data_IF_036627178669
#
_entry.id   IF_036627178669
#
_cell.length_a   1.000
_cell.length_b   1.000
_cell.length_c   1.000
_cell.angle_alpha   90.00
_cell.angle_beta   90.00
_cell.angle_gamma   90.00
#
_symmetry.space_group_name_H-M   'P 1'
#
loop_
_entity.id
_entity.type
_entity.pdbx_description
1 polymer ?
#
# COMPACT_ATOMS: atom_id res chain seq x y z
N UNK A 1 1.96 22.06 3.94
CA UNK A 1 2.19 20.92 3.43
C UNK A 1 3.28 20.39 3.91
N UNK A 2 2.66 18.76 4.71
CA UNK A 2 3.53 18.35 5.27
C UNK A 2 4.42 17.42 4.94
N UNK A 3 4.43 17.13 4.02
CA UNK A 3 5.68 16.26 3.00
C UNK A 3 6.19 17.02 2.41
N UNK A 4 6.69 18.51 2.44
CA UNK A 4 7.25 18.99 1.40
C UNK A 4 9.04 19.08 1.49
N UNK A 5 9.05 18.50 0.09
CA UNK A 5 10.47 18.36 0.28
C UNK A 5 11.10 16.50 0.51
N UNK A 6 9.83 15.91 0.77
CA UNK A 6 10.09 14.58 0.77
C UNK A 6 9.64 14.08 -0.69
N UNK A 7 10.57 13.10 -0.82
CA UNK A 7 9.87 12.02 -1.94
C UNK A 7 9.42 10.46 -1.48
N UNK A 8 8.34 10.30 -2.06
CA UNK A 8 7.73 8.64 -1.62
C UNK A 8 8.05 8.20 -3.00
N UNK A 9 8.10 6.54 -2.59
CA UNK A 9 7.78 5.73 -3.66
C UNK A 9 6.47 5.20 -3.05
N UNK A 10 5.59 4.61 -4.07
CA UNK A 10 4.54 4.10 -3.89
C UNK A 10 4.12 2.79 -4.97
N UNK A 11 3.96 1.43 -4.54
CA UNK A 11 3.81 0.39 -4.94
C UNK A 11 2.54 0.42 -5.25
N UNK A 12 2.29 -0.67 -6.50
CA UNK A 12 0.78 -0.96 -7.10
C UNK A 12 -0.12 0.95 -7.07
N UNK A 13 0.18 1.38 -7.48
CA UNK A 13 0.10 3.14 -7.29
C UNK A 13 -0.63 3.38 -8.99
N UNK A 14 -0.72 2.74 -10.08
CA UNK A 14 -1.42 2.88 -11.29
C UNK A 14 -3.04 2.87 -11.37
N UNK A 15 -3.83 2.58 -10.14
CA UNK A 15 -5.06 2.62 -9.52
C UNK A 15 -5.14 2.63 -8.37
N UNK A 16 -6.75 2.90 -8.06
CA UNK A 16 -7.44 2.74 -6.87
C UNK A 16 -6.81 3.01 -5.75
N UNK A 17 -6.28 2.32 -4.49
CA UNK A 17 -5.84 2.52 -3.04
C UNK A 17 -4.34 3.43 -3.05
N UNK A 18 -3.55 2.39 -4.23
CA UNK A 18 -2.31 3.05 -4.40
C UNK A 18 -2.31 4.69 -5.09
N UNK A 19 -3.38 4.83 -6.21
CA UNK A 19 -3.55 5.95 -6.98
C UNK A 19 -4.19 7.12 -5.98
N UNK A 20 -5.14 7.36 -5.54
CA UNK A 20 -5.82 7.95 -3.98
C UNK A 20 -4.13 8.28 -3.02
N UNK A 21 -3.41 7.22 -2.35
CA UNK A 21 -2.21 7.57 -1.88
C UNK A 21 -1.45 8.65 -2.58
N UNK A 22 -1.02 8.29 -4.28
CA UNK A 22 0.08 8.89 -4.50
C UNK A 22 -0.58 9.96 -4.62
N UNK A 23 -1.92 10.70 -5.08
CA UNK A 23 -2.59 11.93 -5.28
C UNK A 23 -2.50 12.63 -3.40
N UNK A 24 -2.60 11.99 -2.91
CA UNK A 24 -2.88 12.54 -1.48
C UNK A 24 -1.35 12.99 -1.10
N UNK A 25 0.08 12.13 -1.20
CA UNK A 25 0.90 12.55 -0.99
C UNK A 25 1.81 13.64 -1.73
N UNK A 26 1.26 13.69 -3.16
CA UNK A 26 1.72 15.17 -3.96
C UNK A 26 0.71 16.19 -3.36
N UNK A 27 -0.36 15.91 -3.22
CA UNK A 27 -1.38 17.18 -2.32
C UNK A 27 -0.26 17.96 -0.97
N UNK A 28 -0.08 16.82 -0.40
CA UNK A 28 0.84 17.34 0.82
C UNK A 28 2.44 18.14 0.32
N UNK A 29 2.59 18.12 -0.73
CA UNK A 29 3.73 18.78 -1.28
C UNK A 29 4.89 17.79 -1.60
N UNK A 30 4.64 15.90 -1.60
CA UNK A 30 5.88 15.07 -1.82
C UNK A 30 6.15 14.84 -3.22
N UNK A 31 7.28 15.27 -3.38
CA UNK A 31 8.11 14.38 -5.00
C UNK A 31 7.80 12.76 -4.92
N UNK A 32 6.45 12.02 -5.92
CA UNK A 32 6.65 10.61 -5.61
C UNK A 32 6.62 10.14 -7.32
N UNK A 33 7.20 8.77 -6.80
CA UNK A 33 7.50 7.54 -7.72
C UNK A 33 6.17 7.20 -7.78
N UNK A 34 5.72 6.69 -8.62
CA UNK A 34 4.28 5.61 -9.10
C UNK A 34 5.01 4.41 -9.36
N UNK A 35 5.11 3.34 -8.58
CA UNK A 35 5.07 1.78 -9.34
C UNK A 35 4.24 1.04 -9.44
N UNK A 36 4.24 0.40 -10.64
CA UNK A 36 3.10 -0.70 -11.06
C UNK A 36 3.89 -1.47 -12.05
N UNK A 37 2.84 -2.66 -11.83
CA UNK A 37 3.23 -3.73 -13.08
C UNK A 37 2.51 -3.77 -14.51
N UNK A 38 1.75 -2.28 -14.70
CA UNK A 38 1.37 -1.90 -15.72
C UNK A 38 1.85 -0.68 -15.73
N UNK A 39 2.97 -0.41 -16.55
CA UNK A 39 4.11 0.93 -16.87
C UNK A 39 2.98 2.07 -17.26
N UNK A 40 1.65 1.73 -18.31
CA UNK A 40 0.28 2.46 -18.74
C UNK A 40 -0.13 3.42 -17.66
N UNK A 41 -0.65 2.32 -16.77
CA UNK A 41 -1.41 2.90 -16.18
C UNK A 41 -0.48 4.01 -14.85
N UNK A 42 0.35 3.53 -14.44
CA UNK A 42 1.29 4.44 -13.37
C UNK A 42 1.94 5.73 -14.69
N UNK A 43 1.66 5.65 -15.67
CA UNK A 43 2.30 6.61 -15.89
C UNK A 43 1.16 7.59 -16.40
N UNK A 44 -0.15 6.88 -17.00
CA UNK A 44 -1.33 7.84 -16.38
C UNK A 44 -1.62 8.91 -14.89
N UNK A 45 -1.31 7.80 -14.37
CA UNK A 45 -1.36 8.40 -12.69
C UNK A 45 -0.69 9.36 -12.57
N UNK A 46 1.08 9.37 -12.93
CA UNK A 46 1.88 10.57 -12.74
C UNK A 46 1.88 11.52 -13.58
N UNK A 47 0.68 11.84 -14.99
CA UNK A 47 0.64 12.66 -15.73
C UNK A 47 -0.53 13.42 -15.16
N UNK A 48 -1.68 12.62 -14.51
CA UNK A 48 -2.24 13.45 -13.99
C UNK A 48 -1.93 14.05 -12.58
N UNK A 49 -1.21 13.46 -11.84
CA UNK A 49 -0.81 14.24 -10.81
C UNK A 49 -0.12 15.38 -11.33
N UNK A 50 0.75 15.42 -12.13
CA UNK A 50 1.59 16.64 -12.87
C UNK A 50 0.97 17.50 -13.94
N UNK A 51 -0.31 17.43 -13.48
CA UNK A 51 -1.47 18.42 -13.97
C UNK A 51 -1.43 19.54 -13.02
N UNK A 52 -1.73 18.55 -11.95
CA UNK A 52 -2.16 19.35 -10.75
C UNK A 52 -1.01 19.97 -9.69
N UNK A 53 0.01 19.45 -9.92
CA UNK A 53 1.55 19.89 -9.19
C UNK A 53 2.48 19.14 -10.15
N UNK A 54 2.93 20.25 -10.32
CA UNK A 54 3.92 20.32 -12.02
C UNK A 54 5.10 19.71 -11.21
N UNK A 55 6.00 18.57 -11.98
CA UNK A 55 7.01 18.13 -11.55
C UNK A 55 6.98 17.44 -10.36
N UNK A 56 6.16 16.77 -9.84
CA UNK A 56 5.91 16.32 -8.58
C UNK A 56 5.87 14.77 -8.89
N UNK A 57 5.69 14.13 -9.78
CA UNK A 57 5.92 12.79 -10.03
C UNK A 57 6.32 12.23 -11.13
N UNK A 58 6.76 11.00 -11.35
CA UNK A 58 7.64 10.21 -12.16
C UNK A 58 6.48 8.82 -12.05
N UNK A 59 7.08 8.10 -13.21
CA UNK A 59 6.53 6.48 -12.64
C UNK A 59 7.44 5.36 -13.23
N UNK A 60 7.53 4.42 -12.76
CA UNK A 60 8.43 3.48 -12.79
C UNK A 60 7.47 1.94 -12.96
N UNK A 61 7.64 1.07 -14.01
CA UNK A 61 7.33 -0.44 -14.69
C UNK A 61 8.24 -1.22 -13.85
N UNK A 62 7.55 -1.97 -12.91
CA UNK A 62 8.06 -3.29 -11.99
C UNK A 62 6.98 -4.32 -11.33
N UNK A 63 7.48 -5.55 -11.60
CA UNK A 63 7.10 -6.56 -11.40
C UNK A 63 8.12 -7.11 -9.96
N UNK A 64 6.98 -6.66 -9.05
CA UNK A 64 7.73 -6.80 -7.44
C UNK A 64 7.70 -8.61 -7.09
N UNK A 65 7.81 -8.99 -8.14
CA UNK A 65 7.86 -10.94 -7.92
C UNK A 65 9.45 -10.95 -8.05
N UNK A 66 10.27 -9.78 -8.75
CA UNK A 66 11.32 -9.95 -9.66
C UNK A 66 12.54 -8.92 -8.45
N UNK A 67 13.16 -9.17 -7.93
CA UNK A 67 14.05 -8.52 -6.71
C UNK A 67 15.48 -7.71 -7.73
N UNK A 68 15.12 -8.66 -8.85
CA UNK A 68 16.16 -7.21 -9.87
C UNK A 68 14.56 -5.62 -9.99
N UNK A 69 13.88 -5.71 -10.75
CA UNK A 69 12.78 -4.95 -10.81
C UNK A 69 12.64 -3.97 -9.61
N UNK A 70 12.44 -4.63 -8.18
CA UNK A 70 12.55 -3.88 -7.26
C UNK A 70 14.06 -2.95 -7.19
N UNK A 71 15.04 -3.52 -6.93
CA UNK A 71 16.31 -2.81 -7.32
C UNK A 71 15.93 -1.25 -8.01
N UNK A 72 15.82 -2.35 -9.29
CA UNK A 72 15.82 -0.97 -10.87
C UNK A 72 14.77 0.15 -9.84
N UNK A 73 13.40 0.21 -9.56
CA UNK A 73 12.51 0.83 -8.97
C UNK A 73 13.13 1.76 -7.81
N UNK A 74 14.03 1.66 -7.06
CA UNK A 74 15.03 2.31 -6.09
C UNK A 74 15.77 3.16 -6.62
N UNK A 75 16.93 2.40 -7.81
CA UNK A 75 17.74 3.53 -8.76
C UNK A 75 17.36 4.47 -9.50
N UNK A 76 16.17 3.98 -10.06
CA UNK A 76 15.14 5.28 -11.14
C UNK A 76 14.80 6.46 -9.85
N UNK A 77 14.24 6.11 -8.81
CA UNK A 77 13.64 7.14 -7.65
C UNK A 77 15.04 7.96 -7.34
N UNK A 78 16.49 7.48 -6.62
CA UNK A 78 16.75 8.32 -6.56
C UNK A 78 17.98 8.74 -7.09
N UNK A 79 18.04 7.93 -8.58
CA UNK A 79 18.18 9.25 -10.03
C UNK A 79 17.54 10.14 -10.42
N UNK A 80 15.80 10.14 -10.01
CA UNK A 80 15.41 11.18 -10.89
C UNK A 80 15.07 12.04 -9.50
N UNK A 81 15.39 12.27 -7.68
CA UNK A 81 14.94 12.70 -7.18
C UNK A 81 15.87 12.96 -6.21
N UNK A 82 17.48 12.34 -6.33
CA UNK A 82 18.39 12.41 -5.71
C UNK A 82 18.38 11.97 -4.24
N UNK A 83 17.15 11.10 -3.45
CA UNK A 83 16.74 10.59 -2.14
C UNK A 83 15.51 10.01 -2.04
N UNK A 84 15.43 8.74 -0.85
CA UNK A 84 13.76 8.00 -1.20
C UNK A 84 13.56 8.37 0.69
N UNK A 85 12.49 9.30 0.79
CA UNK A 85 12.21 9.07 2.53
C UNK A 85 11.17 8.71 2.70
N UNK A 86 10.11 8.21 2.05
CA UNK A 86 8.49 7.67 2.21
C UNK A 86 8.07 6.62 1.38
N UNK A 87 8.00 5.62 1.89
CA UNK A 87 7.69 4.53 0.93
C UNK A 87 6.23 3.92 1.66
N UNK A 88 5.56 3.59 0.72
CA UNK A 88 3.89 3.15 0.83
C UNK A 88 4.07 1.58 -0.07
N UNK A 89 3.94 0.85 0.72
CA UNK A 89 4.23 -0.46 0.16
C UNK A 89 2.60 -0.82 -0.22
N UNK A 90 2.09 -0.71 -1.21
CA UNK A 90 0.08 -1.06 -1.78
C UNK A 90 0.38 -2.45 -2.25
N UNK A 91 1.21 -2.45 -2.78
CA UNK A 91 1.03 -3.57 -3.91
C UNK A 91 0.50 -4.71 -3.68
N UNK A 92 -0.42 -5.73 -3.97
CA UNK A 92 -0.98 -7.04 -3.02
C UNK A 92 -2.15 -7.34 -4.64
N UNK A 93 -2.15 -8.73 -4.59
CA UNK A 93 -3.06 -9.90 -5.85
C UNK A 93 -3.88 -10.61 -4.32
N UNK A 94 -5.24 -11.01 -4.63
CA UNK A 94 -5.57 -12.14 -4.24
C UNK A 94 -5.89 -13.32 -5.66
N UNK A 95 -5.40 -14.05 -5.39
CA UNK A 95 -6.03 -15.47 -6.46
C UNK A 95 -6.76 -16.06 -6.20
N UNK A 96 -7.78 -16.62 -6.95
CA UNK A 96 -8.59 -17.32 -5.86
C UNK A 96 -9.58 -16.93 -5.14
N UNK A 97 -10.95 -16.87 -4.89
CA UNK A 97 -12.10 -16.47 -4.15
C UNK A 97 -12.65 -18.06 -3.95
N UNK A 98 -13.27 -18.78 -2.59
CA UNK A 98 -13.60 -19.43 -2.46
C UNK A 98 -13.67 -20.18 -1.17
N UNK A 99 -14.29 -21.67 -0.75
CA UNK A 99 -14.51 -22.26 0.06
C UNK A 99 -12.72 -23.00 0.19
N UNK A 100 -12.04 -22.93 1.42
CA UNK A 100 -10.51 -23.17 1.80
C UNK A 100 -10.09 -24.38 0.67
N UNK A 101 -11.65 -25.75 0.78
CA UNK A 101 -10.78 -27.02 0.29
C UNK A 101 -11.08 -26.75 -1.15
N UNK A 102 -11.55 -25.50 -2.01
CA UNK A 102 -11.45 -25.64 -3.36
C UNK A 102 -10.00 -24.90 -3.59
N UNK A 103 -9.40 -24.11 -3.06
CA UNK A 103 -8.10 -23.80 -3.44
C UNK A 103 -7.45 -24.43 -4.06
N UNK A 104 -6.64 -23.92 -5.29
CA UNK A 104 -5.28 -25.11 -5.75
C UNK A 104 -4.60 -24.61 -5.04
N UNK A 105 -3.14 -25.35 -5.32
CA UNK A 105 -2.31 -24.98 -5.00
C UNK A 105 -1.32 -24.16 -5.36
N UNK A 106 -1.70 -23.92 -6.37
CA UNK A 106 -0.96 -22.79 -7.37
C UNK A 106 -2.05 -20.92 -6.82
N UNK A 107 -3.06 -20.75 -6.27
CA UNK A 107 -3.86 -20.00 -6.41
C UNK A 107 -3.28 -19.30 -4.86
N UNK A 108 -3.22 -20.63 -4.12
CA UNK A 108 -2.57 -20.07 -2.60
C UNK A 108 -1.08 -19.44 -2.70
N UNK A 109 0.06 -20.66 -3.88
CA UNK A 109 1.43 -19.97 -3.88
C UNK A 109 1.39 -18.23 -4.42
N UNK A 110 0.59 -18.07 -5.39
CA UNK A 110 0.63 -16.93 -6.13
C UNK A 110 -0.03 -15.69 -5.32
N UNK A 111 -1.06 -16.23 -4.72
CA UNK A 111 -1.69 -15.00 -3.31
C UNK A 111 -0.32 -14.64 -2.55
N UNK A 112 0.55 -15.50 -2.03
CA UNK A 112 1.17 -15.45 -0.93
C UNK A 112 2.56 -14.47 -1.44
N UNK A 113 2.84 -14.91 -3.00
CA UNK A 113 3.30 -14.44 -3.30
C UNK A 113 3.64 -12.88 -4.13
N UNK A 114 2.27 -13.00 -4.16
CA UNK A 114 2.15 -11.69 -4.66
C UNK A 114 1.51 -10.81 -3.20
N UNK A 115 1.56 -10.93 -2.33
CA UNK A 115 0.98 -10.17 -1.29
C UNK A 115 1.67 -10.60 -0.08
N UNK A 116 2.81 -11.40 0.44
CA UNK A 116 3.52 -10.88 1.48
C UNK A 116 4.91 -11.48 0.67
N UNK A 117 5.23 -12.76 0.02
CA UNK A 117 7.00 -12.45 -0.72
C UNK A 117 7.31 -11.21 -1.24
N UNK A 118 6.62 -10.70 -1.94
CA UNK A 118 6.97 -9.81 -2.51
C UNK A 118 7.35 -8.30 -1.65
N UNK A 119 6.32 -8.26 -0.72
CA UNK A 119 6.36 -7.18 -0.23
C UNK A 119 7.96 -7.66 1.14
N UNK A 120 8.05 -8.61 1.63
CA UNK A 120 9.31 -8.59 2.19
C UNK A 120 10.21 -8.89 1.43
N UNK A 121 10.81 -8.86 0.19
CA UNK A 121 11.62 -9.03 -0.86
C UNK A 121 11.67 -7.11 -0.99
N UNK A 122 10.12 -6.76 -0.71
CA UNK A 122 10.46 -4.97 -1.10
C UNK A 122 11.02 -4.09 0.11
N UNK A 123 10.80 -4.52 1.71
CA UNK A 123 11.28 -4.59 2.72
C UNK A 123 12.60 -4.59 2.79
N UNK A 124 13.10 -5.97 2.47
CA UNK A 124 14.65 -6.38 2.26
C UNK A 124 15.58 -5.19 1.58
N UNK A 125 14.92 -4.90 0.37
CA UNK A 125 15.84 -4.23 -0.54
C UNK A 125 15.96 -2.61 -0.07
N UNK A 126 14.52 -2.22 0.38
CA UNK A 126 14.05 -0.94 0.12
C UNK A 126 14.84 0.07 2.07
N UNK A 127 14.94 -1.05 3.34
CA UNK A 127 15.49 -1.03 4.21
C UNK A 127 17.50 -0.67 3.91
N UNK A 128 18.07 -1.85 3.08
CA UNK A 128 19.51 -1.51 3.03
C UNK A 128 19.83 0.06 2.03
N UNK A 129 18.47 -0.24 1.12
CA UNK A 129 18.86 1.40 0.71
C UNK A 129 18.66 2.68 1.69
N UNK A 130 17.49 2.39 2.63
CA UNK A 130 17.54 3.54 3.62
C UNK A 130 18.48 3.95 4.35
N UNK A 131 19.21 2.76 5.28
CA UNK A 131 20.36 2.81 5.85
C UNK A 131 21.42 3.06 4.90
N UNK A 132 21.78 2.85 3.88
CA UNK A 132 22.76 3.30 3.11
C UNK A 132 22.94 5.02 2.69
N UNK A 133 21.54 5.68 2.51
CA UNK A 133 20.98 7.08 2.85
C UNK A 133 21.56 7.72 4.11
N UNK A 134 21.38 6.88 4.93
CA UNK A 134 21.69 7.61 6.84
C UNK A 134 20.63 9.01 7.15
N UNK A 135 19.29 9.02 6.40
CA UNK A 135 18.51 9.77 6.88
C UNK A 135 17.28 9.45 7.21
N UNK A 136 16.66 9.80 8.02
CA UNK A 136 15.38 9.35 8.79
C UNK A 136 14.52 9.47 7.66
N UNK A 137 13.55 7.92 7.61
CA UNK A 137 12.53 7.26 6.88
C UNK A 137 11.01 7.02 7.70
N UNK A 138 10.08 7.25 6.66
CA UNK A 138 9.32 6.04 6.68
C UNK A 138 8.83 4.85 5.95
N UNK A 139 8.20 3.90 6.88
CA UNK A 139 7.34 3.40 5.53
C UNK A 139 6.04 2.88 5.88
N UNK A 140 5.11 2.85 5.21
CA UNK A 140 3.92 2.02 5.49
C UNK A 140 3.25 0.92 4.41
N UNK A 141 3.26 0.09 5.10
CA UNK A 141 2.73 -1.36 4.55
C UNK A 141 0.86 -1.30 4.47
N UNK A 142 0.54 -1.41 3.13
CA UNK A 142 -1.36 -1.62 3.27
C UNK A 142 -1.62 -3.10 3.94
N UNK A 143 -2.13 -3.35 4.54
CA UNK A 143 -2.77 -4.41 4.80
C UNK A 143 -4.30 -4.81 4.57
N UNK A 144 -5.05 -5.41 5.41
CA UNK A 144 -6.58 -5.59 5.39
C UNK A 144 -6.96 -5.43 6.54
N UNK A 145 -8.52 -4.99 6.74
CA UNK A 145 -9.06 -5.43 7.83
C UNK A 145 -9.79 -7.07 7.98
N UNK A 146 -9.34 -7.74 6.56
CA UNK A 146 -9.24 -9.16 6.27
C UNK A 146 -8.34 -9.67 7.98
N UNK A 147 -7.25 -9.07 8.13
CA UNK A 147 -5.80 -9.69 8.80
C UNK A 147 -6.34 -9.26 9.91
N UNK A 148 -7.68 -8.58 10.44
CA UNK A 148 -7.93 -8.47 11.91
C UNK A 148 -8.73 -9.06 12.18
N UNK A 149 -9.87 -9.46 11.20
CA UNK A 149 -11.24 -10.36 11.84
C UNK A 149 -10.97 -11.87 10.04
N UNK A 150 -10.99 -12.38 10.41
CA UNK A 150 -11.56 -13.79 9.25
C UNK A 150 -12.70 -13.15 8.42
N UNK A 151 -12.14 -14.02 7.11
CA UNK A 151 -12.74 -13.64 5.60
C UNK A 151 -13.34 -14.55 5.13
N UNK A 152 -14.70 -14.68 4.88
CA UNK A 152 -15.26 -16.38 4.88
C UNK A 152 -14.52 -15.85 2.96
N UNK A 153 -14.70 -17.17 2.10
CA UNK A 153 -14.41 -17.11 0.93
C UNK A 153 -13.02 -16.52 0.43
N UNK A 154 -12.48 -16.10 1.54
CA UNK A 154 -11.13 -15.40 1.10
C UNK A 154 -9.88 -15.71 2.26
N UNK A 155 -9.81 -17.08 2.48
CA UNK A 155 -8.83 -17.05 3.49
C UNK A 155 -7.30 -16.95 3.53
N UNK A 156 -7.04 -17.63 2.25
CA UNK A 156 -5.40 -17.16 1.94
C UNK A 156 -5.22 -15.89 2.33
N UNK A 157 -5.66 -14.84 1.29
CA UNK A 157 -5.67 -12.91 1.57
C UNK A 157 -5.56 -13.08 3.05
N UNK A 158 -6.26 -13.21 4.01
CA UNK A 158 -6.56 -12.76 5.07
C UNK A 158 -5.54 -13.19 5.34
N UNK A 159 -4.74 -14.44 5.59
CA UNK A 159 -3.93 -14.75 6.54
C UNK A 159 -2.65 -14.19 6.06
N UNK A 160 -2.20 -13.54 4.22
CA UNK A 160 -1.60 -13.27 3.98
C UNK A 160 -1.40 -11.65 4.54
N UNK A 161 -2.52 -10.90 5.02
CA UNK A 161 -2.69 -9.69 5.41
C UNK A 161 -1.97 -9.65 6.93
N UNK A 162 -2.28 -10.34 7.70
CA UNK A 162 -2.14 -11.09 9.12
C UNK A 162 -0.88 -11.22 9.00
N UNK A 163 0.31 -11.73 8.05
CA UNK A 163 1.43 -12.17 8.11
C UNK A 163 2.29 -10.71 7.61
N UNK A 164 1.30 -9.33 7.23
CA UNK A 164 1.71 -8.30 6.50
C UNK A 164 1.77 -7.41 7.63
N UNK A 165 0.55 -7.81 9.39
CA UNK A 165 0.62 -7.10 9.83
C UNK A 165 1.45 -7.67 11.14
N UNK A 166 2.24 -8.55 11.25
CA UNK A 166 3.25 -8.93 12.28
C UNK A 166 4.44 -8.91 11.72
N UNK A 167 4.84 -9.33 10.43
CA UNK A 167 6.18 -8.28 9.29
C UNK A 167 6.33 -6.58 9.76
N UNK A 168 5.45 -5.53 9.94
CA UNK A 168 5.62 -4.25 10.25
C UNK A 168 6.02 -4.30 11.16
N UNK A 169 5.41 -5.16 12.39
CA UNK A 169 5.95 -4.79 13.44
C UNK A 169 7.15 -5.29 14.19
N UNK A 170 7.55 -6.51 13.51
CA UNK A 170 8.85 -6.65 13.63
C UNK A 170 10.10 -6.17 13.37
N UNK A 171 9.84 -6.00 11.64
CA UNK A 171 10.43 -4.58 10.67
C UNK A 171 10.85 -3.60 11.72
N UNK A 172 9.60 -2.84 12.35
CA UNK A 172 10.17 -1.68 12.73
C UNK A 172 10.49 -1.40 14.25
N UNK A 173 10.65 -2.48 15.01
CA UNK A 173 11.67 -3.13 16.10
C UNK A 173 13.47 -3.26 15.45
N UNK A 174 13.65 -3.85 14.47
CA UNK A 174 14.84 -4.16 13.86
C UNK A 174 15.82 -2.92 13.26
N UNK A 175 14.58 -1.60 12.98
CA UNK A 175 14.95 -0.42 12.04
C UNK A 175 14.96 0.50 12.93
N UNK A 176 14.22 0.90 13.77
CA UNK A 176 14.06 2.22 14.66
C UNK A 176 15.04 3.05 15.43
N UNK A 177 16.50 2.15 15.65
CA UNK A 177 17.59 3.09 15.96
C UNK A 177 18.27 2.91 14.59
N UNK A 178 17.76 2.69 13.51
CA UNK A 178 18.41 3.49 12.29
C UNK A 178 17.31 4.77 12.00
N UNK A 179 16.24 5.28 13.01
CA UNK A 179 15.34 6.33 12.53
C UNK A 179 14.49 5.92 11.88
N UNK A 180 14.22 4.73 10.89
CA UNK A 180 13.16 4.06 10.43
C UNK A 180 11.69 4.00 11.27
N UNK A 181 10.86 4.23 10.38
CA UNK A 181 9.44 3.99 10.90
C UNK A 181 8.98 3.12 10.44
N UNK A 182 7.88 2.34 10.80
CA UNK A 182 7.15 1.17 9.94
C UNK A 182 5.88 1.22 10.48
N UNK A 183 5.17 1.12 10.10
CA UNK A 183 3.40 1.44 10.19
C UNK A 183 2.52 0.55 9.45
N UNK A 184 1.61 -0.20 9.56
CA UNK A 184 0.48 -0.43 8.78
C UNK A 184 -0.59 0.31 8.92
N UNK A 185 -1.36 0.35 7.43
CA UNK A 185 -2.81 0.42 7.95
C UNK A 185 -3.51 -0.13 6.92
N UNK A 186 -4.86 -0.95 7.79
CA UNK A 186 -5.73 -1.91 7.32
C UNK A 186 -6.80 -1.32 6.99
N UNK A 187 -7.00 -1.10 5.41
CA UNK A 187 -8.42 -0.71 5.08
C UNK A 187 -9.43 -1.60 4.83
N UNK A 188 -10.93 -0.81 4.95
CA UNK A 188 -12.13 -1.51 5.08
C UNK A 188 -12.24 -1.92 3.49
N UNK A 189 -13.55 -1.89 3.00
CA UNK A 189 -14.11 -1.86 1.80
C UNK A 189 -13.86 -0.28 1.04
N UNK A 190 -12.51 -0.35 0.11
CA UNK A 190 -12.63 0.92 -0.65
C UNK A 190 -12.97 1.01 -1.92
N UNK A 191 -13.69 2.26 -2.63
CA UNK A 191 -14.32 2.21 -3.87
C UNK A 191 -13.14 2.45 -4.82
N UNK A 192 -12.92 1.02 -5.34
CA UNK A 192 -11.70 1.00 -6.23
C UNK A 192 -12.19 0.37 -7.46
N UNK A 193 -11.54 0.29 -8.42
CA UNK A 193 -12.14 -0.04 -9.99
C UNK A 193 -12.20 -1.69 -9.69
N UNK A 194 -11.60 -2.36 -8.86
CA UNK A 194 -12.26 -3.72 -8.82
C UNK A 194 -13.54 -4.17 -7.36
N UNK A 195 -13.39 -3.46 -6.47
CA UNK A 195 -14.75 -3.24 -6.05
C UNK A 195 -16.03 -2.90 -6.93
N UNK A 196 -16.15 -1.92 -7.55
CA UNK A 196 -16.78 -1.14 -8.57
C UNK A 196 -17.19 -2.73 -9.80
N UNK A 197 -16.44 -3.53 -9.81
CA UNK A 197 -16.83 -4.25 -11.22
C UNK A 197 -17.23 -5.46 -10.12
N UNK A 198 -17.09 -5.71 -8.82
CA UNK A 198 -17.55 -6.75 -8.23
C UNK A 198 -18.99 -6.37 -7.89
N UNK A 199 -19.48 -5.17 -8.08
CA UNK A 199 -20.42 -4.65 -7.70
C UNK A 199 -21.57 -4.79 -8.98
N UNK A 200 -20.87 -4.50 -9.93
CA UNK A 200 -21.79 -4.56 -11.31
C UNK A 200 -21.69 -6.45 -11.23
N UNK A 201 -21.39 -6.93 -11.26
CA UNK A 201 -21.35 -8.16 -10.93
C UNK A 201 -22.50 -9.00 -10.03
N UNK A 202 -22.39 -8.71 -8.72
CA UNK A 202 -23.03 -8.83 -7.23
C UNK A 202 -23.72 -7.36 -6.70
N UNK A 203 -24.73 -6.90 -7.33
CA UNK A 203 -24.90 -5.63 -7.04
C UNK A 203 -25.92 -5.93 -5.59
N UNK A 204 -26.21 -6.57 -5.13
CA UNK A 204 -26.37 -6.95 -3.85
C UNK A 204 -25.31 -7.53 -2.76
N UNK A 205 -24.44 -7.26 -3.05
CA UNK A 205 -23.04 -7.03 -2.28
C UNK A 205 -22.85 -6.17 -1.79
N UNK A 206 -23.08 -4.57 -2.50
CA UNK A 206 -23.10 -3.10 -2.31
C UNK A 206 -23.09 -2.84 -1.13
N UNK A 207 -24.60 -3.43 -0.86
CA UNK A 207 -25.59 -2.69 0.15
C UNK A 207 -25.45 -3.85 1.34
N UNK A 208 -24.62 -5.01 1.41
CA UNK A 208 -24.37 -5.75 2.57
C UNK A 208 -22.90 -5.32 2.90
N UNK A 209 -22.05 -4.88 2.11
CA UNK A 209 -20.74 -4.11 2.17
C UNK A 209 -20.71 -3.29 3.06
N UNK A 210 -21.51 -2.09 2.56
CA UNK A 210 -21.69 -0.99 2.83
C UNK A 210 -22.87 -0.97 4.72
N UNK A 211 -23.34 -1.89 4.59
CA UNK A 211 -23.89 -2.51 6.23
C UNK A 211 -22.67 -2.78 7.02
N UNK A 212 -21.85 -3.56 6.59
CA UNK A 212 -20.77 -4.25 7.28
C UNK A 212 -20.12 -2.85 8.18
N UNK A 213 -20.30 -1.86 7.73
CA UNK A 213 -19.45 -0.15 8.22
C UNK A 213 -20.41 0.33 8.79
N UNK A 214 -19.76 0.89 9.99
CA UNK A 214 -20.52 1.19 11.08
C UNK A 214 -21.11 2.84 10.95
N UNK A 215 -19.98 3.39 9.67
CA UNK A 215 -20.48 4.81 8.77
C UNK A 215 -21.30 4.71 7.61
N UNK A 216 -21.75 3.37 7.41
CA UNK A 216 -22.62 2.67 6.42
C UNK A 216 -22.69 3.14 4.95
N UNK A 217 -20.86 2.87 4.67
CA UNK A 217 -21.03 3.22 3.23
C UNK A 217 -19.48 2.83 3.52
N UNK A 218 -18.88 2.62 2.10
CA UNK A 218 -17.82 2.27 1.32
C UNK A 218 -16.94 3.39 1.64
N UNK A 219 -15.24 2.92 1.96
CA UNK A 219 -14.43 4.48 1.54
C UNK A 219 -13.90 4.77 0.28
N UNK A 220 -13.44 6.02 0.47
CA UNK A 220 -12.86 6.21 -0.88
C UNK A 220 -11.27 6.18 -1.09
N UNK A 221 -10.38 6.36 -1.97
CA UNK A 221 -8.95 5.87 -1.84
C UNK A 221 -8.42 6.88 -0.95
N UNK A 222 -8.87 8.34 -1.40
CA UNK A 222 -8.65 9.48 -0.86
C UNK A 222 -8.46 9.01 1.07
N UNK A 223 -9.08 9.08 1.32
CA UNK A 223 -9.40 8.76 2.94
C UNK A 223 -7.94 7.42 3.34
N UNK A 224 -7.88 6.45 2.49
CA UNK A 224 -6.58 5.82 2.87
C UNK A 224 -5.20 6.95 3.04
N UNK A 225 -5.40 7.74 1.72
CA UNK A 225 -4.11 8.66 1.31
C UNK A 225 -3.86 9.76 2.42
N UNK A 226 -5.15 9.92 3.13
CA UNK A 226 -4.85 11.07 4.08
C UNK A 226 -3.88 10.63 5.52
N UNK A 227 -4.76 9.39 5.40
CA UNK A 227 -3.99 8.41 7.01
C UNK A 227 -2.28 8.21 6.63
N UNK A 228 -1.90 7.60 4.96
CA UNK A 228 -0.57 7.17 4.52
C UNK A 228 0.34 8.43 4.67
N UNK A 229 -0.59 9.61 4.24
CA UNK A 229 0.34 11.16 4.63
C UNK A 229 0.56 11.50 5.70
N UNK A 230 -0.26 11.31 7.06
CA UNK A 230 0.04 11.33 8.16
C UNK A 230 1.47 10.52 8.57
N UNK A 231 1.09 9.26 8.62
CA UNK A 231 2.12 8.31 8.81
C UNK A 231 3.60 8.75 8.48
N UNK A 232 3.30 8.91 7.49
CA UNK A 232 4.64 9.33 6.75
C UNK A 232 5.64 10.75 6.84
N UNK A 233 4.58 11.73 7.61
CA UNK A 233 4.99 12.45 8.13
C UNK A 233 6.09 12.87 9.22
N UNK A 234 6.42 13.90 9.59
CA UNK A 234 6.99 13.83 10.68
C UNK A 234 6.03 14.24 12.05
N UNK A 235 4.84 14.57 11.76
CA UNK A 235 3.79 14.65 12.88
C UNK A 235 3.53 13.78 13.60
N UNK A 236 3.67 12.07 12.67
CA UNK A 236 3.43 10.84 13.44
C UNK A 236 5.12 10.60 13.95
N UNK A 237 6.40 11.44 14.54
CA UNK A 237 7.66 10.69 14.48
C UNK A 237 7.54 10.08 15.62
N UNK A 238 6.44 9.90 16.66
CA UNK A 238 6.65 8.91 17.83
C UNK A 238 5.65 7.27 17.75
N UNK A 239 5.22 7.34 16.46
CA UNK A 239 4.86 6.10 15.80
C UNK A 239 5.21 5.61 15.03
N UNK A 240 5.13 4.37 15.42
CA UNK A 240 5.98 3.19 14.82
C UNK A 240 5.59 1.72 15.35
N UNK A 241 5.20 0.77 14.33
CA UNK A 241 4.71 -0.73 14.87
C UNK A 241 3.26 -0.85 14.84
N UNK A 242 2.78 0.26 14.35
CA UNK A 242 1.08 0.21 14.74
C UNK A 242 0.70 -0.15 13.31
N UNK A 243 -0.27 -0.78 13.50
CA UNK A 243 -1.34 -1.28 12.88
C UNK A 243 -2.47 -0.37 12.83
N UNK A 244 -3.07 0.52 12.00
CA UNK A 244 -4.08 1.51 12.23
C UNK A 244 -5.48 1.24 11.06
N UNK A 245 -6.91 0.65 11.84
CA UNK A 245 -7.35 0.74 10.89
C UNK A 245 -8.15 1.86 10.18
N UNK A 246 -8.57 1.57 8.77
CA UNK A 246 -9.77 2.91 8.13
C UNK A 246 -10.55 1.82 7.23
N UNK A 247 -11.66 1.67 7.90
CA UNK A 247 -12.68 0.62 7.82
C UNK A 247 -14.15 1.17 8.08
N UNK A 248 -14.19 2.42 8.57
CA UNK A 248 -15.66 3.08 9.14
C UNK A 248 -16.19 2.11 9.96
N UNK A 249 -15.22 1.32 10.79
CA UNK A 249 -15.62 0.71 11.92
C UNK A 249 -16.40 -0.52 11.45
N UNK A 250 -15.74 -1.35 10.40
CA UNK A 250 -16.08 -2.26 10.16
C UNK A 250 -15.92 -3.87 10.66
N UNK A 251 -14.44 -3.55 11.33
CA UNK A 251 -13.35 -4.70 12.29
C UNK A 251 -14.21 -4.69 13.69
N UNK A 252 -15.26 -3.59 14.01
CA UNK A 252 -15.36 -3.96 15.41
C UNK A 252 -17.09 -3.87 15.50
N UNK A 253 -17.67 -3.92 14.28
CA UNK A 253 -18.96 -4.03 14.38
C UNK A 253 -20.01 -5.97 14.24
#
# INVERSE_FOLDING_TARGET
MELKNKVSLITGAGQGIGEGIAQALASHGSKVMIVDLNGESAMRVAKKINVLFPNSAEYFEADLTDSKAIKSMIQATLSKFTKLDCICNNAAASKGLGPVENYSLEEVQATLDLTFTSLWKCLQIEIQSLKDQSIPASIVNISSNSAIKGYAFNSIYAASKAAVNNLTQSVAKEVARNGIRVNAVSPGTINTPGVKQYFEAEPKAKEMLEKSSLLRRIGEPEEIGELVSFLLSERSSFITGQVISVDGGSSIN
#
